data_IF_218984256867
#
_entry.id   IF_218984256867
#
_cell.length_a   1.000
_cell.length_b   1.000
_cell.length_c   1.000
_cell.angle_alpha   90.00
_cell.angle_beta   90.00
_cell.angle_gamma   90.00
#
_symmetry.space_group_name_H-M   'P 1'
#
loop_
_entity.id
_entity.type
_entity.pdbx_description
1 polymer ?
#
# COMPACT_ATOMS: atom_id res chain seq x y z
N UNK A 1 -0.84 -23.59 -4.83
CA UNK A 1 -0.85 -22.14 -5.33
C UNK A 1 -1.59 -21.26 -4.72
N UNK A 2 -1.23 -20.11 -3.61
CA UNK A 2 -2.01 -19.07 -2.73
C UNK A 2 -2.82 -18.60 -4.02
N UNK A 3 -4.15 -18.65 -4.05
CA UNK A 3 -4.95 -17.48 -4.81
C UNK A 3 -4.60 -15.81 -4.61
N UNK A 4 -4.66 -15.33 -5.92
CA UNK A 4 -4.20 -14.14 -5.36
C UNK A 4 -5.70 -13.32 -4.96
N UNK A 5 -5.82 -12.45 -3.59
CA UNK A 5 -6.63 -11.18 -3.17
C UNK A 5 -7.11 -10.43 -4.02
N UNK A 6 -8.43 -10.29 -4.31
CA UNK A 6 -8.61 -8.98 -4.68
C UNK A 6 -9.12 -7.86 -3.10
N UNK A 7 -9.08 -7.98 -2.34
CA UNK A 7 -9.45 -7.63 -1.21
C UNK A 7 -8.82 -8.39 0.17
N UNK A 8 -8.46 -7.22 1.10
CA UNK A 8 -7.56 -7.43 2.31
C UNK A 8 -8.62 -6.89 3.81
N UNK A 9 -8.59 -7.58 4.66
CA UNK A 9 -8.86 -7.28 6.14
C UNK A 9 -8.20 -6.69 7.00
N UNK A 10 -7.39 -5.75 7.16
CA UNK A 10 -6.43 -5.88 7.84
C UNK A 10 -6.79 -6.15 9.45
N UNK A 11 -5.63 -6.22 10.03
CA UNK A 11 -5.38 -7.40 11.33
C UNK A 11 -4.75 -6.57 12.12
N UNK A 12 -4.77 -6.69 13.81
CA UNK A 12 -4.17 -6.03 14.41
C UNK A 12 -2.98 -5.82 14.59
N UNK A 13 -1.63 -4.74 13.95
CA UNK A 13 -0.24 -4.91 13.90
C UNK A 13 0.20 -4.61 12.63
N UNK A 14 -0.71 -4.94 11.79
CA UNK A 14 -0.83 -4.38 10.36
C UNK A 14 -0.36 -3.40 9.97
N UNK A 15 0.40 -2.96 8.72
CA UNK A 15 0.48 -1.84 7.77
C UNK A 15 1.03 -2.32 6.34
N UNK A 16 0.48 -1.05 5.29
CA UNK A 16 0.57 -1.15 3.75
C UNK A 16 1.45 -2.25 3.53
N UNK A 17 2.77 -1.71 3.99
CA UNK A 17 4.14 -2.16 3.57
C UNK A 17 4.07 -4.23 4.55
N UNK A 18 3.75 -4.20 5.08
CA UNK A 18 3.63 -5.64 5.58
C UNK A 18 2.09 -6.35 4.49
N UNK A 19 0.85 -5.87 4.54
CA UNK A 19 0.10 -6.44 3.67
C UNK A 19 0.69 -6.28 2.49
N UNK A 20 1.19 -5.96 1.54
CA UNK A 20 1.89 -5.80 0.53
C UNK A 20 3.19 -7.00 0.00
N UNK A 21 3.80 -7.13 0.93
CA UNK A 21 4.69 -8.28 1.38
C UNK A 21 4.04 -9.23 1.54
N UNK A 22 2.66 -9.66 2.06
CA UNK A 22 2.14 -11.23 2.07
C UNK A 22 2.12 -11.59 0.14
N UNK A 23 2.27 -12.88 0.26
CA UNK A 23 2.45 -13.68 -0.97
C UNK A 23 0.70 -13.71 -1.78
N UNK A 24 0.01 -13.44 -0.85
CA UNK A 24 -1.39 -13.47 -1.65
C UNK A 24 -1.93 -11.93 -1.98
N UNK A 25 -1.16 -11.14 -1.86
CA UNK A 25 -1.11 -9.66 -2.45
C UNK A 25 -0.20 -9.13 -2.99
N UNK A 26 0.75 -8.59 -3.07
CA UNK A 26 1.61 -8.65 -4.52
C UNK A 26 3.37 -9.12 -4.02
N UNK A 27 3.42 -10.34 -2.48
CA UNK A 27 4.88 -10.38 -2.17
C UNK A 27 5.52 -9.98 -2.30
N UNK A 28 5.64 -8.11 -2.74
CA UNK A 28 6.86 -7.85 -2.35
C UNK A 28 6.22 -6.10 -2.10
N UNK A 29 6.94 -5.80 -0.49
CA UNK A 29 6.64 -4.80 0.26
C UNK A 29 6.44 -3.52 -0.06
N UNK A 30 7.56 -3.20 -0.80
CA UNK A 30 7.53 -2.26 -2.00
C UNK A 30 6.16 -1.52 -3.23
N UNK A 31 5.31 -2.13 -2.77
CA UNK A 31 4.05 -2.01 -3.68
C UNK A 31 2.95 -1.11 -2.85
N UNK A 32 3.05 -1.47 -1.49
CA UNK A 32 2.11 -0.82 -0.54
C UNK A 32 1.84 0.44 -1.01
N UNK A 33 2.54 1.30 -1.94
CA UNK A 33 1.43 2.98 -2.56
C UNK A 33 0.22 2.24 -3.25
N UNK A 34 0.72 1.26 -4.12
CA UNK A 34 -0.49 0.43 -4.99
C UNK A 34 -1.83 0.22 -4.36
N UNK A 35 -1.26 -0.01 -3.09
CA UNK A 35 -3.33 0.07 -1.63
C UNK A 35 -3.03 1.03 -1.45
N UNK A 36 -2.19 1.77 -1.15
CA UNK A 36 -2.73 3.38 -1.10
C UNK A 36 -3.67 4.08 -2.10
N UNK A 37 -2.78 3.70 -3.19
CA UNK A 37 -3.82 4.58 -4.07
C UNK A 37 -4.93 3.93 -4.61
N UNK A 38 -5.40 2.78 -4.43
CA UNK A 38 -6.58 1.90 -4.95
C UNK A 38 -7.64 2.33 -3.70
N UNK A 39 -6.92 2.56 -2.62
CA UNK A 39 -7.79 3.04 -1.25
C UNK A 39 -7.58 4.24 -1.10
N UNK A 40 -7.39 5.50 -1.98
CA UNK A 40 -7.23 6.71 -1.35
C UNK A 40 -8.39 7.43 -1.01
N UNK A 41 -9.77 6.59 -1.08
CA UNK A 41 -10.92 7.86 -0.89
C UNK A 41 -11.32 7.14 0.38
N UNK A 42 -10.72 6.11 0.97
CA UNK A 42 -10.56 5.73 2.09
C UNK A 42 -9.64 5.63 3.46
N UNK A 43 -8.48 5.65 3.07
CA UNK A 43 -7.49 6.05 3.36
C UNK A 43 -7.21 7.43 3.11
N UNK A 44 -6.90 7.99 3.88
CA UNK A 44 -6.14 9.88 4.37
C UNK A 44 -5.15 9.76 4.76
N UNK A 45 -4.53 8.91 5.22
CA UNK A 45 -2.90 9.04 5.28
C UNK A 45 -2.27 7.24 5.22
N UNK A 46 -1.35 6.83 4.33
CA UNK A 46 -0.95 5.80 4.10
C UNK A 46 -0.41 4.99 5.63
N UNK A 47 -0.30 5.67 6.48
CA UNK A 47 0.25 5.08 8.08
C UNK A 47 -1.04 4.94 9.16
N UNK A 48 -2.07 5.25 8.29
CA UNK A 48 -3.67 5.46 9.17
C UNK A 48 -4.09 4.56 8.82
N UNK A 49 -4.21 2.83 8.65
CA UNK A 49 -4.91 1.99 8.76
C UNK A 49 -5.51 1.22 10.45
N UNK A 50 -6.70 1.02 10.14
CA UNK A 50 -7.14 0.46 11.36
C UNK A 50 -7.75 -1.17 11.15
N UNK A 51 -7.58 -1.84 12.08
CA UNK A 51 -8.17 -3.04 12.36
C UNK A 51 -9.65 -3.42 12.08
N UNK A 52 -10.30 -4.08 11.45
CA UNK A 52 -11.18 -4.45 10.57
C UNK A 52 -11.42 -3.64 9.30
N UNK A 53 -10.67 -2.73 9.42
CA UNK A 53 -10.78 -2.31 7.66
C UNK A 53 -10.60 -3.09 6.10
N UNK A 54 -11.31 -2.83 5.43
CA UNK A 54 -11.04 -3.99 4.27
C UNK A 54 -10.57 -2.86 3.04
N UNK A 55 -9.41 -3.54 2.33
CA UNK A 55 -8.30 -2.48 1.33
C UNK A 55 -8.88 -3.92 0.58
N UNK A 56 -9.35 -2.30 -0.68
CA UNK A 56 -9.38 -3.32 -2.03
C UNK A 56 -7.71 -3.64 -2.73
N UNK A 57 -7.59 -5.00 -3.25
CA UNK A 57 -6.57 -5.30 -3.98
C UNK A 57 -6.11 -4.86 -5.32
N UNK A 58 -5.45 -3.65 -5.62
CA UNK A 58 -5.50 -4.40 -7.14
C UNK A 58 -4.49 -5.21 -7.83
N UNK A 59 -5.10 -6.07 -8.19
CA UNK A 59 -3.71 -7.18 -8.91
C UNK A 59 -3.42 -7.21 -10.35
N UNK A 60 -3.95 -6.04 -10.97
CA UNK A 60 -4.08 -5.89 -12.51
C UNK A 60 -3.26 -4.83 -12.93
N UNK A 61 -2.39 -3.81 -11.61
CA UNK A 61 -1.76 -2.65 -11.42
C UNK A 61 -0.41 -2.75 -12.85
N UNK A 62 -0.50 -2.13 -13.86
CA UNK A 62 0.24 -2.12 -15.16
C UNK A 62 2.19 -1.98 -14.44
N UNK A 63 2.84 -2.06 -15.36
CA UNK A 63 4.47 -2.52 -14.86
C UNK A 63 4.63 -1.21 -14.23
N UNK A 64 4.05 -0.08 -15.59
CA UNK A 64 4.78 1.16 -15.31
C UNK A 64 3.92 1.74 -13.34
N UNK A 65 2.79 1.08 -13.04
CA UNK A 65 2.54 1.56 -11.97
C UNK A 65 2.71 0.86 -11.19
N UNK A 66 3.25 0.10 -11.35
CA UNK A 66 4.26 -1.05 -9.97
C UNK A 66 5.69 -0.36 -9.82
N UNK A 67 6.29 0.07 -10.77
CA UNK A 67 7.64 0.54 -11.20
C UNK A 67 7.27 2.09 -10.58
N UNK A 68 6.04 2.65 -10.41
CA UNK A 68 6.03 4.42 -10.03
C UNK A 68 6.03 4.02 -8.50
N UNK A 69 5.15 2.73 -8.01
CA UNK A 69 5.14 2.44 -6.32
C UNK A 69 6.17 2.21 -5.65
N UNK A 70 7.37 1.18 -6.33
CA UNK A 70 8.47 0.53 -5.91
C UNK A 70 9.00 1.81 -5.82
N UNK A 71 9.61 2.72 -7.02
CA UNK A 71 9.86 3.99 -6.46
C UNK A 71 9.60 4.80 -5.23
N UNK A 72 8.60 5.10 -5.32
CA UNK A 72 8.15 5.77 -4.60
C UNK A 72 8.54 5.43 -3.09
N UNK A 73 8.21 4.08 -2.55
CA UNK A 73 8.17 3.39 -1.68
C UNK A 73 10.31 3.39 -0.98
N UNK A 74 11.00 3.22 -2.33
CA UNK A 74 12.27 3.40 -1.82
C UNK A 74 12.92 5.01 -1.71
N UNK A 75 12.11 5.98 -2.36
CA UNK A 75 12.41 7.43 -2.23
C UNK A 75 11.82 7.61 -1.05
N UNK A 76 10.89 7.01 -0.05
CA UNK A 76 10.30 7.37 0.76
C UNK A 76 11.21 7.83 2.17
N UNK A 77 12.37 6.93 2.30
CA UNK A 77 13.32 6.79 2.89
C UNK A 77 12.85 5.97 4.65
N UNK A 78 13.44 5.71 4.81
CA UNK A 78 13.09 4.77 6.46
C UNK A 78 11.36 5.21 7.22
N UNK A 79 10.77 4.33 7.30
CA UNK A 79 9.56 4.63 7.91
C UNK A 79 9.50 4.84 9.41
N UNK A 80 9.20 6.42 9.69
CA UNK A 80 8.95 6.72 10.97
C UNK A 80 7.95 6.95 11.00
N UNK A 81 7.27 6.49 12.12
CA UNK A 81 5.53 6.45 12.55
C UNK A 81 5.33 7.84 13.54
N UNK A 82 5.48 8.45 12.76
CA UNK A 82 3.90 9.53 13.21
C UNK A 82 3.83 10.74 12.23
N UNK A 83 4.22 11.15 11.29
CA UNK A 83 4.36 12.50 10.55
C UNK A 83 3.30 11.89 9.29
N UNK A 84 2.51 12.39 8.61
CA UNK A 84 2.12 12.72 7.35
C UNK A 84 2.46 12.97 6.46
N UNK A 85 3.46 12.43 5.56
CA UNK A 85 4.52 12.98 4.50
C UNK A 85 4.00 13.43 3.56
N UNK A 86 4.75 14.52 2.91
CA UNK A 86 4.22 15.19 1.92
C UNK A 86 4.47 14.31 0.44
N UNK A 87 5.45 13.68 1.01
CA UNK A 87 5.96 12.36 -0.24
C UNK A 87 4.77 11.86 -0.88
N UNK A 88 4.21 11.19 0.11
CA UNK A 88 2.96 10.08 -0.34
C UNK A 88 1.58 11.33 -0.81
N UNK A 89 1.40 12.14 -0.37
CA UNK A 89 0.47 13.41 -1.14
C UNK A 89 0.78 13.33 -2.56
N UNK A 90 2.56 13.65 -3.16
CA UNK A 90 3.02 14.14 -4.22
C UNK A 90 2.92 12.94 -5.07
N UNK A 91 2.46 11.59 -4.41
CA UNK A 91 2.77 10.50 -5.27
C UNK A 91 1.47 10.23 -5.89
N UNK A 92 0.27 10.47 -4.53
CA UNK A 92 -0.78 10.28 -5.49
C UNK A 92 -1.52 11.50 -6.39
N UNK A 93 -0.87 12.81 -6.17
CA UNK A 93 -1.07 13.57 -7.36
C UNK A 93 -0.58 13.30 -8.60
N UNK A 94 -0.19 11.92 -9.06
CA UNK A 94 0.53 11.61 -10.02
C UNK A 94 -0.56 10.99 -11.20
#
# INVERSE_FOLDING_TARGET
MAGKVSSYSVVRGDNLWSISGKDEVYADPYQWPLIYKTNRDNIKDADLIYPGQVLDIDQNASASEIDAAVNHAKTRGAWSLGDTEQSDSDYLAK
#
